data_IF_696119129422
#
_entry.id   IF_696119129422
#
_cell.length_a   1.000
_cell.length_b   1.000
_cell.length_c   1.000
_cell.angle_alpha   90.00
_cell.angle_beta   90.00
_cell.angle_gamma   90.00
#
_symmetry.space_group_name_H-M   'P 1'
#
loop_
_entity.id
_entity.type
_entity.pdbx_description
1 polymer ?
#
# COMPACT_ATOMS: atom_id res chain seq x y z
N UNK A 1 0.05 5.83 20.58
CA UNK A 1 0.39 4.46 20.09
C UNK A 1 0.11 4.63 18.59
N UNK A 2 1.32 4.42 17.83
CA UNK A 2 1.36 4.84 16.02
C UNK A 2 1.27 3.48 16.02
N UNK A 3 0.55 2.98 15.06
CA UNK A 3 0.10 1.65 14.20
C UNK A 3 1.48 1.69 13.80
N UNK A 4 2.63 2.05 13.52
CA UNK A 4 3.50 1.40 12.48
C UNK A 4 4.73 1.24 13.54
N UNK A 5 4.51 1.20 14.61
CA UNK A 5 5.30 0.30 15.80
C UNK A 5 5.27 -1.09 15.95
N UNK A 6 5.85 -2.12 14.66
CA UNK A 6 5.68 -3.25 14.64
C UNK A 6 6.81 -3.66 15.92
N UNK A 7 5.74 -4.26 16.94
CA UNK A 7 6.42 -5.40 17.63
C UNK A 7 6.80 -6.41 17.12
N UNK A 8 8.19 -7.07 17.56
CA UNK A 8 8.98 -8.27 16.96
C UNK A 8 7.84 -9.55 16.98
N UNK A 9 8.16 -10.50 16.58
CA UNK A 9 7.62 -11.24 16.33
C UNK A 9 7.39 -12.36 17.76
N UNK A 10 6.75 -13.12 18.48
CA UNK A 10 6.78 -14.23 19.42
C UNK A 10 6.93 -15.40 19.14
N UNK A 11 7.79 -16.44 19.27
CA UNK A 11 8.17 -17.35 19.09
C UNK A 11 8.12 -18.60 20.25
N UNK A 12 7.17 -19.50 20.52
CA UNK A 12 7.19 -20.35 21.55
C UNK A 12 7.31 -21.87 21.70
N UNK A 13 8.04 -22.44 21.59
CA UNK A 13 8.52 -24.18 21.59
C UNK A 13 7.49 -24.90 22.82
N UNK A 14 6.20 -25.56 22.51
CA UNK A 14 5.44 -26.23 23.20
C UNK A 14 5.41 -27.39 23.76
N UNK A 15 6.72 -27.93 22.49
CA UNK A 15 6.71 -29.65 22.96
C UNK A 15 8.28 -29.64 22.77
N UNK A 16 8.61 -30.37 23.71
CA UNK A 16 10.41 -30.87 23.46
C UNK A 16 11.62 -29.65 23.77
N UNK A 17 13.02 -30.05 23.60
CA UNK A 17 13.67 -29.19 24.14
C UNK A 17 14.64 -28.76 22.22
N UNK A 18 14.35 -27.51 22.14
CA UNK A 18 15.13 -26.94 21.03
C UNK A 18 16.92 -26.91 21.22
N UNK A 19 18.02 -27.29 20.55
CA UNK A 19 19.18 -26.73 20.95
C UNK A 19 19.81 -25.35 20.55
N UNK A 20 20.45 -24.47 20.77
CA UNK A 20 21.12 -23.26 20.45
C UNK A 20 21.40 -23.08 18.65
N UNK A 21 21.51 -24.00 18.10
CA UNK A 21 21.47 -24.07 16.93
C UNK A 21 20.59 -24.25 16.27
N UNK A 22 19.66 -25.22 16.76
CA UNK A 22 18.00 -25.43 15.98
C UNK A 22 17.51 -23.78 15.82
N UNK A 23 17.79 -23.27 17.33
CA UNK A 23 16.84 -22.14 17.15
C UNK A 23 17.27 -21.17 16.82
N UNK A 24 18.82 -21.52 16.18
CA UNK A 24 19.88 -19.85 15.23
C UNK A 24 18.85 -20.77 13.97
N UNK A 25 19.09 -21.71 13.79
CA UNK A 25 18.16 -22.42 12.20
C UNK A 25 17.11 -21.96 12.01
N UNK A 26 16.29 -22.00 13.07
CA UNK A 26 14.95 -21.74 13.17
C UNK A 26 14.64 -19.66 12.84
N UNK A 27 15.62 -19.22 13.50
CA UNK A 27 15.73 -17.53 13.29
C UNK A 27 15.78 -16.82 12.07
N UNK A 28 17.10 -17.77 11.88
CA UNK A 28 17.09 -17.45 10.14
C UNK A 28 16.40 -18.07 9.08
N UNK A 29 16.12 -18.93 9.38
CA UNK A 29 14.95 -19.22 7.87
C UNK A 29 13.66 -18.32 8.09
N UNK A 30 13.23 -17.73 9.14
CA UNK A 30 12.01 -17.71 9.33
C UNK A 30 12.42 -15.51 9.08
N UNK A 31 13.25 -15.21 9.37
CA UNK A 31 13.69 -13.70 8.74
C UNK A 31 13.93 -13.76 7.85
N UNK A 32 14.79 -14.79 6.91
CA UNK A 32 15.18 -14.65 5.93
C UNK A 32 13.56 -14.89 4.39
N UNK A 33 12.61 -15.51 5.43
CA UNK A 33 11.07 -15.68 4.51
C UNK A 33 10.72 -14.20 4.84
N UNK A 34 10.88 -13.21 6.01
CA UNK A 34 10.38 -12.16 6.15
C UNK A 34 10.67 -11.26 4.96
N UNK A 35 12.17 -11.53 5.22
CA UNK A 35 12.87 -10.72 4.18
C UNK A 35 11.90 -10.44 2.76
N UNK A 36 11.99 -11.53 2.21
CA UNK A 36 11.54 -11.97 1.33
C UNK A 36 9.98 -11.49 1.22
N UNK A 37 9.46 -11.33 1.65
CA UNK A 37 7.89 -10.87 1.56
C UNK A 37 8.21 -9.64 1.68
N UNK A 38 8.24 -8.95 3.12
CA UNK A 38 8.72 -7.86 2.72
C UNK A 38 9.61 -6.93 1.72
N UNK A 39 10.27 -7.78 1.01
CA UNK A 39 10.96 -7.28 -0.40
C UNK A 39 9.86 -6.89 -1.78
N UNK A 40 9.22 -8.17 -1.38
CA UNK A 40 7.49 -8.25 -2.46
C UNK A 40 6.71 -7.74 -2.27
N UNK A 41 6.15 -7.07 -0.81
CA UNK A 41 5.50 -6.22 -0.40
C UNK A 41 5.21 -4.44 -0.47
N UNK A 42 6.58 -4.45 -1.69
CA UNK A 42 6.47 -2.75 -2.42
C UNK A 42 5.32 -2.41 -2.58
N UNK A 43 4.44 -1.34 -1.64
CA UNK A 43 2.94 -0.78 -2.08
C UNK A 43 3.40 0.18 -3.30
N UNK A 44 2.68 -0.29 -4.90
CA UNK A 44 2.85 0.86 -5.33
C UNK A 44 2.52 2.19 -5.14
N UNK A 45 3.63 3.27 -5.45
CA UNK A 45 3.73 4.71 -4.82
C UNK A 45 2.45 5.41 -5.41
N UNK A 46 1.26 5.87 -4.93
CA UNK A 46 0.00 6.50 -5.59
C UNK A 46 0.55 7.39 -6.77
N UNK A 47 0.76 7.32 -7.81
CA UNK A 47 1.08 8.63 -8.90
C UNK A 47 0.41 9.30 -9.09
N UNK A 48 -0.15 10.02 -8.80
CA UNK A 48 -1.40 10.94 -8.99
C UNK A 48 -0.69 11.91 -10.74
N UNK A 49 -1.14 11.29 -11.99
CA UNK A 49 -0.92 12.12 -12.92
C UNK A 49 -1.01 13.62 -12.88
N UNK A 50 -0.01 14.04 -13.39
CA UNK A 50 -0.42 15.44 -13.91
C UNK A 50 -1.98 16.13 -14.45
N UNK A 51 -2.20 15.59 -15.29
CA UNK A 51 -3.95 15.57 -15.47
C UNK A 51 -4.88 15.30 -13.54
N UNK A 52 -4.52 14.63 -13.09
CA UNK A 52 -5.67 14.42 -11.98
C UNK A 52 -5.19 15.52 -10.88
N UNK A 53 -4.21 15.73 -10.81
CA UNK A 53 -3.51 17.07 -10.00
C UNK A 53 -3.99 18.74 -10.19
N UNK A 54 -3.79 18.19 -12.26
CA UNK A 54 -4.36 19.88 -12.56
C UNK A 54 -6.09 19.90 -13.05
N UNK A 55 -6.86 18.57 -12.74
CA UNK A 55 -7.72 18.64 -13.32
C UNK A 55 -8.72 19.76 -12.04
N UNK A 56 -9.47 20.66 -12.92
CA UNK A 56 -10.52 21.48 -12.01
C UNK A 56 -11.28 21.25 -12.14
N UNK A 57 -12.80 21.39 -10.76
CA UNK A 57 -14.03 20.75 -10.88
C UNK A 57 -14.55 21.05 -12.20
N UNK A 58 -15.13 20.81 -13.10
CA UNK A 58 -15.99 21.00 -14.18
C UNK A 58 -17.00 22.07 -14.06
N UNK A 59 -16.70 23.05 -14.71
CA UNK A 59 -16.98 24.45 -14.17
C UNK A 59 -19.01 24.14 -14.83
N UNK A 60 -19.71 24.72 -14.09
CA UNK A 60 -21.22 24.18 -14.34
C UNK A 60 -21.86 23.82 -15.85
N UNK A 61 -22.27 22.62 -15.96
CA UNK A 61 -22.39 22.56 -17.52
C UNK A 61 -23.09 23.66 -18.15
N UNK A 62 -22.76 24.21 -19.73
CA UNK A 62 -23.02 25.34 -20.48
C UNK A 62 -24.70 24.82 -20.64
N UNK A 63 -25.37 26.38 -20.05
CA UNK A 63 -26.91 26.52 -19.93
C UNK A 63 -26.91 25.78 -21.63
N UNK A 64 -28.25 24.64 -21.82
CA UNK A 64 -28.97 24.20 -23.31
C UNK A 64 -29.90 24.61 -23.63
N UNK A 65 -30.38 26.06 -22.39
CA UNK A 65 -31.41 26.42 -23.08
C UNK A 65 -31.25 27.71 -23.24
N UNK A 66 -29.88 28.66 -23.49
CA UNK A 66 -29.44 29.69 -24.28
C UNK A 66 -29.48 29.37 -25.78
N UNK A 67 -29.88 29.70 -27.09
CA UNK A 67 -29.46 29.99 -27.85
C UNK A 67 -27.94 30.46 -28.22
N UNK A 68 -27.04 29.57 -29.09
CA UNK A 68 -26.01 30.36 -29.17
C UNK A 68 -25.97 30.72 -30.33
N UNK A 69 -26.39 32.34 -30.16
CA UNK A 69 -26.66 33.62 -31.03
C UNK A 69 -27.38 32.73 -32.29
N UNK A 70 -27.05 32.77 -33.79
CA UNK A 70 -27.82 32.15 -34.73
C UNK A 70 -27.61 30.64 -35.40
N UNK A 71 -26.90 29.69 -34.15
CA UNK A 71 -26.81 28.46 -34.61
C UNK A 71 -27.84 27.91 -32.69
N UNK A 72 -29.24 27.44 -34.18
CA UNK A 72 -29.40 26.61 -32.75
C UNK A 72 -30.41 25.74 -33.79
N UNK A 73 -29.39 24.84 -34.18
CA UNK A 73 -29.70 23.19 -34.97
C UNK A 73 -28.14 23.55 -35.95
#
# INVERSE_FOLDING_TARGET
MDPSESLPPTVEITHGTATEEELAALIAVVSDAYAREEEAAVAAETRVSAWARTQRSLRTPLRRDIPWGRFSG
#
